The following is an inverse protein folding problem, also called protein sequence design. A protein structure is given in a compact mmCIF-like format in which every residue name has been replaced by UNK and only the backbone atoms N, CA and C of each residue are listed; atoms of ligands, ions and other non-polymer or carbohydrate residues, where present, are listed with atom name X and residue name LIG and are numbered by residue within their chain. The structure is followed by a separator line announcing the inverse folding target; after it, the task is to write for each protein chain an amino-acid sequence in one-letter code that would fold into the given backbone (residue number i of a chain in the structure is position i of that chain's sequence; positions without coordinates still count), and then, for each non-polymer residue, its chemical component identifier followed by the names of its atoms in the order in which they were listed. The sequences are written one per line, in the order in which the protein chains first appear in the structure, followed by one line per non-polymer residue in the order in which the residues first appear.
data_IF_207675140017
#
_entry.id   IF_207675140017
#
_cell.length_a   1.000
_cell.length_b   1.000
_cell.length_c   1.000
_cell.angle_alpha   90.00
_cell.angle_beta   90.00
_cell.angle_gamma   90.00
#
_symmetry.space_group_name_H-M   'P 1'
#
loop_
_entity.id
_entity.type
_entity.pdbx_description
1 polymer ?
#
# COMPACT_ATOMS: atom_id res chain seq x y z
N UNK A 1 -28.21 18.45 2.32
CA UNK A 1 -28.92 17.23 3.18
C UNK A 1 -27.12 16.52 3.23
N UNK A 2 -26.94 15.61 4.38
CA UNK A 2 -25.62 15.24 4.75
C UNK A 2 -25.69 13.83 3.47
N UNK A 3 -24.87 13.69 3.05
CA UNK A 3 -24.80 12.56 2.11
C UNK A 3 -25.04 11.36 3.07
N UNK A 4 -26.17 10.30 2.86
CA UNK A 4 -25.23 8.99 3.03
C UNK A 4 -24.29 8.19 2.92
N UNK A 5 -23.69 7.34 3.49
CA UNK A 5 -22.69 6.39 3.84
C UNK A 5 -23.51 4.57 3.60
N UNK A 6 -23.10 3.95 3.15
CA UNK A 6 -23.45 2.36 3.11
C UNK A 6 -22.33 2.06 3.38
N UNK A 7 -22.16 0.71 4.99
CA UNK A 7 -21.60 -0.05 5.31
C UNK A 7 -22.01 -1.07 4.63
N UNK A 8 -20.59 -1.77 3.64
CA UNK A 8 -20.89 -2.89 2.83
C UNK A 8 -19.61 -4.02 3.65
N UNK A 9 -19.65 -5.14 3.35
CA UNK A 9 -18.44 -6.18 3.22
C UNK A 9 -18.18 -6.22 1.95
N UNK A 10 -16.76 -6.61 1.51
CA UNK A 10 -16.55 -7.28 0.00
C UNK A 10 -17.05 -8.51 -0.10
N UNK A 11 -16.93 -8.70 -1.37
CA UNK A 11 -17.93 -10.10 -2.14
C UNK A 11 -18.90 -10.30 -1.27
N UNK A 12 -19.27 -9.07 -1.39
CA UNK A 12 -21.53 -9.54 -1.40
C UNK A 12 -21.80 -9.92 -3.01
N UNK A 13 -22.83 -10.45 -2.54
CA UNK A 13 -23.06 -10.92 -3.97
C UNK A 13 -24.97 -10.56 -4.66
N UNK A 14 -25.19 -9.38 -5.12
CA UNK A 14 -26.59 -8.98 -5.35
C UNK A 14 -27.50 -8.74 -4.24
N UNK A 15 -26.51 -8.51 -3.49
CA UNK A 15 -26.69 -8.10 -1.79
C UNK A 15 -28.33 -6.86 -1.59
N UNK A 16 -29.73 -6.86 -1.48
CA UNK A 16 -30.49 -6.09 -1.44
C UNK A 16 -30.55 -5.00 -0.18
N UNK A 17 -30.74 -3.61 -0.58
CA UNK A 17 -30.23 -2.44 0.12
C UNK A 17 -31.48 -2.52 0.75
N UNK A 18 -31.51 -2.25 2.24
CA UNK A 18 -32.88 -1.90 2.75
C UNK A 18 -32.60 -0.20 3.02
N UNK A 19 -33.75 0.16 2.49
CA UNK A 19 -33.90 2.10 2.15
C UNK A 19 -34.54 2.28 1.17
N UNK A 20 -35.05 3.78 1.02
CA UNK A 20 -35.44 4.63 -0.08
C UNK A 20 -34.19 5.17 -0.25
N UNK A 21 -33.14 4.90 -1.51
CA UNK A 21 -32.41 5.78 -2.14
C UNK A 21 -32.78 6.59 -3.26
N UNK A 22 -32.98 7.66 -3.24
CA UNK A 22 -33.08 8.54 -4.29
C UNK A 22 -32.21 8.63 -5.33
N UNK A 23 -31.80 8.10 -6.21
CA UNK A 23 -30.87 7.43 -7.16
C UNK A 23 -31.70 7.65 -8.87
N UNK A 24 -30.61 8.59 -9.76
CA UNK A 24 -31.21 8.86 -10.82
C UNK A 24 -30.76 7.83 -11.57
N UNK A 25 -29.72 7.10 -11.38
CA UNK A 25 -29.11 6.07 -12.95
C UNK A 25 -30.36 4.74 -12.04
N UNK A 26 -29.90 4.10 -13.57
CA UNK A 26 -30.12 2.66 -13.13
C UNK A 26 -29.12 1.54 -12.73
N UNK A 27 -27.67 2.11 -12.97
CA UNK A 27 -26.55 1.24 -12.58
C UNK A 27 -25.74 1.88 -12.58
N UNK A 28 -24.84 1.70 -10.97
CA UNK A 28 -23.92 2.43 -10.62
C UNK A 28 -22.46 1.27 -10.43
N UNK A 29 -21.62 1.62 -11.04
CA UNK A 29 -19.80 0.58 -10.82
C UNK A 29 -19.11 1.70 -10.61
N UNK A 30 -17.82 1.14 -9.90
CA UNK A 30 -16.52 2.00 -10.32
C UNK A 30 -15.72 0.50 -10.70
N UNK A 31 -15.00 0.54 -11.40
CA UNK A 31 -13.72 0.02 -11.74
C UNK A 31 -12.61 0.23 -11.18
N UNK A 32 -11.25 -0.36 -10.72
CA UNK A 32 -10.19 -0.12 -10.62
C UNK A 32 -9.25 -1.02 -11.75
N UNK A 33 -8.60 -0.36 -12.43
CA UNK A 33 -7.41 -1.08 -13.21
C UNK A 33 -6.06 -0.93 -12.44
N UNK A 34 -5.69 -2.50 -12.30
CA UNK A 34 -4.37 -2.62 -11.86
C UNK A 34 -3.37 -2.34 -13.00
N UNK A 35 -2.03 -1.94 -13.02
CA UNK A 35 -0.84 -1.82 -13.96
C UNK A 35 -0.83 -2.97 -15.09
N UNK A 36 -0.68 -3.42 -16.28
CA UNK A 36 -1.27 -3.91 -17.14
C UNK A 36 -2.35 -4.92 -16.99
N UNK A 37 -3.47 -4.62 -16.14
CA UNK A 37 -4.87 -5.53 -16.37
C UNK A 37 -5.38 -4.96 -18.19
N UNK A 38 -6.18 -6.24 -18.65
CA UNK A 38 -6.09 -5.82 -19.86
C UNK A 38 -7.86 -5.28 -19.74
N UNK A 39 -8.87 -5.54 -18.59
CA UNK A 39 -9.78 -5.08 -18.43
C UNK A 39 -9.75 -4.22 -16.85
N UNK A 40 -10.42 -3.46 -16.44
CA UNK A 40 -10.47 -3.14 -15.16
C UNK A 40 -11.62 -4.25 -14.42
N UNK A 41 -10.51 -4.22 -13.23
CA UNK A 41 -11.65 -5.61 -12.06
C UNK A 41 -12.85 -4.02 -11.34
N UNK A 42 -14.27 -4.74 -11.27
CA UNK A 42 -15.36 -4.29 -10.83
C UNK A 42 -14.81 -4.07 -8.95
N UNK A 43 -14.69 -2.71 -8.89
CA UNK A 43 -14.89 -2.41 -6.86
C UNK A 43 -15.93 -3.10 -6.66
N UNK A 44 -17.61 -2.20 -6.91
CA UNK A 44 -18.41 -2.59 -6.76
C UNK A 44 -19.40 -2.23 -7.84
N UNK A 45 -20.83 -3.01 -7.98
CA UNK A 45 -21.68 -2.63 -8.80
C UNK A 45 -23.50 -2.38 -7.90
N UNK A 46 -23.85 -1.40 -8.48
CA UNK A 46 -25.46 -1.06 -8.13
C UNK A 46 -26.53 -0.93 -8.45
N UNK A 47 -27.27 -1.77 -8.75
CA UNK A 47 -28.05 -2.34 -9.69
C UNK A 47 -29.53 -2.06 -9.45
N UNK A 48 -30.60 -1.39 -10.57
CA UNK A 48 -32.32 -1.52 -9.99
C UNK A 48 -32.51 -2.60 -10.10
N UNK A 49 -32.91 -3.70 -9.60
CA UNK A 49 -34.17 -4.40 -10.62
C UNK A 49 -35.20 -4.56 -9.50
N UNK A 50 -36.74 -4.30 -10.29
CA UNK A 50 -38.07 -4.95 -9.45
C UNK A 50 -38.14 -3.89 -8.16
N UNK A 51 -38.27 -2.69 -8.31
CA UNK A 51 -37.56 -1.62 -7.43
C UNK A 51 -36.80 -2.05 -6.58
N UNK A 52 -36.04 -2.74 -6.27
CA UNK A 52 -34.72 -2.69 -5.27
C UNK A 52 -33.54 -2.29 -5.85
N UNK A 53 -32.84 -2.18 -5.51
CA UNK A 53 -30.96 -1.79 -4.94
C UNK A 53 -30.59 -3.17 -4.67
N UNK A 54 -29.74 -3.71 -5.54
CA UNK A 54 -29.08 -4.88 -5.48
C UNK A 54 -27.43 -4.33 -5.63
N UNK A 55 -26.71 -4.33 -4.58
CA UNK A 55 -25.19 -4.12 -4.65
C UNK A 55 -24.55 -5.38 -4.69
N UNK A 56 -23.39 -5.17 -5.59
CA UNK A 56 -22.32 -6.42 -5.73
C UNK A 56 -21.20 -5.81 -5.10
N UNK A 57 -20.19 -6.34 -4.39
CA UNK A 57 -18.49 -5.85 -3.99
C UNK A 57 -17.54 -6.75 -4.43
N UNK A 58 -16.50 -6.54 -4.72
CA UNK A 58 -15.27 -7.37 -5.39
C UNK A 58 -14.60 -7.43 -4.24
N UNK A 59 -13.49 -7.79 -4.33
CA UNK A 59 -12.22 -8.15 -3.34
C UNK A 59 -11.47 -6.86 -3.30
N UNK A 60 -12.27 -5.64 -3.23
CA UNK A 60 -11.42 -4.29 -2.53
C UNK A 60 -12.44 -3.98 -1.62
N UNK A 61 -11.48 -3.42 -0.75
CA UNK A 61 -12.11 -2.36 0.45
C UNK A 61 -11.79 -1.04 0.02
N UNK A 62 -12.61 -0.42 0.58
CA UNK A 62 -12.22 1.51 0.80
C UNK A 62 -13.55 2.07 0.85
N UNK A 63 -13.29 3.16 0.08
CA UNK A 63 -14.51 4.44 0.44
C UNK A 63 -14.71 5.45 -1.00
N UNK A 64 -16.01 5.37 -1.73
CA UNK A 64 -16.44 5.93 -2.70
C UNK A 64 -17.71 6.51 -2.89
N UNK A 65 -17.84 7.44 -3.75
CA UNK A 65 -19.06 7.98 -4.25
C UNK A 65 -19.72 7.32 -5.47
N UNK A 66 -20.75 6.71 -4.38
CA UNK A 66 -21.65 6.08 -5.79
C UNK A 66 -22.67 6.89 -6.84
N UNK A 67 -23.13 8.09 -5.79
CA UNK A 67 -23.75 9.29 -6.58
C UNK A 67 -23.40 10.27 -5.56
N UNK A 68 -22.48 11.10 -6.66
CA UNK A 68 -21.47 12.22 -5.90
C UNK A 68 -22.35 13.51 -4.94
N UNK A 69 -22.35 13.51 -3.63
CA UNK A 69 -22.42 14.21 -3.04
C UNK A 69 -24.01 13.81 -2.08
N UNK A 70 -24.58 12.77 -2.49
CA UNK A 70 -25.71 12.00 -2.49
C UNK A 70 -25.57 10.60 -1.51
N UNK A 71 -25.03 10.02 -2.23
CA UNK A 71 -24.32 8.36 -1.59
C UNK A 71 -23.28 8.05 -1.71
N UNK A 72 -22.64 7.97 -0.62
CA UNK A 72 -20.97 7.09 -0.31
C UNK A 72 -21.09 5.81 -0.24
N UNK A 73 -20.47 4.54 -0.36
CA UNK A 73 -20.28 2.99 -0.14
C UNK A 73 -18.71 2.81 0.48
N UNK A 74 -19.12 2.45 1.63
CA UNK A 74 -17.84 2.07 2.31
C UNK A 74 -17.48 0.64 2.72
N UNK A 75 -16.62 -0.69 1.96
CA UNK A 75 -16.63 -1.47 1.89
C UNK A 75 -15.40 -2.03 2.81
N UNK A 76 -15.72 -2.99 3.87
CA UNK A 76 -14.57 -3.61 4.87
C UNK A 76 -14.51 -4.55 4.03
N UNK A 77 -13.10 -5.37 4.57
CA UNK A 77 -12.97 -6.50 4.42
C UNK A 77 -13.87 -7.86 5.10
N UNK A 78 -13.66 -8.83 4.22
CA UNK A 78 -14.53 -9.99 4.69
C UNK A 78 -14.51 -10.57 6.15
N UNK A 79 -15.73 -10.28 7.05
CA UNK A 79 -16.30 -10.44 7.86
C UNK A 79 -16.14 -12.14 7.71
N UNK A 80 -16.21 -13.06 8.63
CA UNK A 80 -15.95 -14.41 8.24
C UNK A 80 -17.28 -14.64 9.28
N UNK A 81 -17.98 -14.71 8.55
CA UNK A 81 -19.73 -14.74 9.01
C UNK A 81 -20.07 -15.87 10.34
N UNK A 82 -19.06 -16.66 10.53
CA UNK A 82 -19.25 -17.78 11.70
C UNK A 82 -18.61 -17.12 13.03
N UNK A 83 -19.65 -17.01 13.68
CA UNK A 83 -19.13 -17.11 15.63
C UNK A 83 -18.53 -16.02 15.72
N UNK A 84 -17.31 -15.97 15.48
CA UNK A 84 -16.05 -14.46 15.83
C UNK A 84 -16.26 -13.14 15.56
N UNK A 85 -16.63 -12.58 16.58
CA UNK A 85 -16.07 -11.25 16.84
C UNK A 85 -15.10 -10.36 16.14
N UNK A 86 -14.99 -10.63 14.63
CA UNK A 86 -13.48 -10.27 14.37
C UNK A 86 -13.30 -9.64 13.02
N UNK A 87 -12.41 -8.81 12.81
CA UNK A 87 -12.32 -8.70 11.40
C UNK A 87 -11.12 -8.84 10.39
N UNK A 88 -10.91 -8.66 9.54
CA UNK A 88 -9.54 -9.39 8.91
C UNK A 88 -8.52 -7.81 8.99
N UNK A 89 -7.59 -7.89 9.84
CA UNK A 89 -6.45 -6.72 10.11
C UNK A 89 -5.51 -6.52 9.01
N UNK A 90 -6.37 -5.64 7.76
CA UNK A 90 -5.45 -5.42 7.17
C UNK A 90 -3.80 -4.25 6.58
N UNK A 91 -4.28 -3.81 8.01
CA UNK A 91 -3.08 -2.91 8.67
C UNK A 91 -1.86 -3.51 8.94
N UNK A 92 -1.96 -4.91 9.44
CA UNK A 92 -1.02 -5.76 9.94
C UNK A 92 -0.90 -6.69 8.98
N UNK A 93 -1.43 -7.26 8.23
CA UNK A 93 -0.83 -7.94 6.75
C UNK A 93 -0.15 -6.72 5.82
N UNK A 94 -0.54 -5.82 6.17
CA UNK A 94 0.38 -4.60 5.25
C UNK A 94 1.71 -4.74 5.78
N UNK A 95 1.95 -4.02 6.98
CA UNK A 95 2.95 -4.61 8.32
C UNK A 95 3.93 -5.73 7.96
N UNK A 96 3.00 -6.90 7.98
CA UNK A 96 3.92 -8.02 7.47
C UNK A 96 4.13 -8.25 6.10
N UNK A 97 3.64 -7.58 5.64
CA UNK A 97 3.94 -7.80 3.74
C UNK A 97 5.32 -7.16 3.76
N UNK A 98 5.50 -6.24 4.56
CA UNK A 98 6.58 -4.69 3.72
C UNK A 98 7.84 -5.51 4.97
N UNK A 99 7.55 -6.26 5.34
CA UNK A 99 8.88 -7.02 6.26
C UNK A 99 9.87 -7.58 4.91
N UNK A 100 9.61 -7.72 4.35
CA UNK A 100 9.89 -8.51 3.01
C UNK A 100 10.44 -7.42 2.06
N UNK A 101 11.46 -7.05 2.15
CA UNK A 101 12.08 -5.91 0.62
C UNK A 101 11.44 -5.97 -0.54
N UNK A 102 11.55 -7.14 -0.84
CA UNK A 102 11.23 -7.45 -2.69
C UNK A 102 9.55 -6.84 -2.63
N UNK A 103 8.77 -6.95 -1.59
CA UNK A 103 7.27 -6.37 -2.05
C UNK A 103 7.47 -5.05 -2.26
N UNK A 104 8.09 -4.27 -2.20
CA UNK A 104 8.12 -2.73 -2.41
C UNK A 104 8.44 -2.21 -4.25
N UNK A 105 8.78 -3.58 -4.74
CA UNK A 105 8.43 -2.93 -5.76
C UNK A 105 7.04 -3.61 -6.80
N UNK A 106 6.41 -3.99 -6.11
CA UNK A 106 5.06 -4.39 -6.34
C UNK A 106 3.47 -3.57 -5.72
N UNK A 107 4.27 -2.37 -5.06
CA UNK A 107 2.83 -1.92 -4.71
C UNK A 107 2.07 -1.12 -5.77
N UNK A 108 2.97 -0.96 -6.94
CA UNK A 108 2.04 -0.26 -7.69
C UNK A 108 0.79 -1.23 -7.62
N UNK A 109 -0.50 0.00 -7.97
CA UNK A 109 -1.80 -1.01 -7.81
C UNK A 109 -2.95 -1.68 -6.34
N UNK A 110 -1.69 -1.40 -5.55
CA UNK A 110 -1.89 -1.70 -4.51
C UNK A 110 -3.37 -0.86 -3.76
N UNK A 111 -2.56 0.74 -3.70
CA UNK A 111 -3.91 1.33 -3.61
C UNK A 111 -4.00 2.95 -4.82
N UNK A 112 -5.26 2.74 -4.91
CA UNK A 112 -5.91 4.08 -5.32
C UNK A 112 -6.59 4.83 -5.01
N UNK A 113 -6.41 6.35 -4.92
CA UNK A 113 -6.87 7.39 -4.46
C UNK A 113 -7.20 8.18 -5.41
N UNK A 114 -8.38 8.61 -4.97
CA UNK A 114 -8.86 9.38 -6.47
C UNK A 114 -9.35 11.04 -5.59
N UNK A 115 -8.25 12.08 -5.85
CA UNK A 115 -8.45 12.97 -5.34
C UNK A 115 -9.14 13.92 -6.47
N UNK A 116 -10.09 14.01 -7.62
CA UNK A 116 -10.68 14.40 -8.39
C UNK A 116 -12.56 14.40 -7.59
N UNK A 117 -12.77 13.62 -7.26
CA UNK A 117 -13.71 13.32 -6.20
C UNK A 117 -13.80 14.23 -4.98
N UNK A 118 -15.25 15.02 -4.62
CA UNK A 118 -14.84 15.69 -3.43
C UNK A 118 -14.39 14.28 -2.11
N UNK A 119 -13.69 14.95 -1.09
CA UNK A 119 -13.76 14.17 0.09
C UNK A 119 -15.12 13.56 0.65
N UNK A 120 -14.70 12.69 1.36
CA UNK A 120 -16.33 12.20 1.75
C UNK A 120 -15.54 11.69 3.52
N UNK A 121 -16.50 12.31 4.52
CA UNK A 121 -16.76 12.41 6.18
C UNK A 121 -17.16 10.92 6.35
N UNK A 122 -16.02 10.35 7.28
CA UNK A 122 -16.11 8.83 7.49
C UNK A 122 -15.51 9.00 9.29
N UNK A 123 -16.20 8.43 9.93
CA UNK A 123 -15.92 8.06 11.43
C UNK A 123 -14.39 8.30 11.47
N UNK A 124 -13.53 8.70 12.32
CA UNK A 124 -12.43 8.78 12.49
C UNK A 124 -11.44 7.55 12.96
N UNK A 125 -11.99 7.05 13.90
CA UNK A 125 -11.74 5.44 14.05
C UNK A 125 -11.47 4.76 13.01
N UNK A 126 -12.22 5.06 11.72
CA UNK A 126 -12.28 4.04 10.41
C UNK A 126 -11.44 4.77 8.98
N UNK A 127 -10.36 5.63 9.54
CA UNK A 127 -9.64 5.86 8.78
C UNK A 127 -8.52 5.32 8.33
N UNK A 128 -9.09 4.11 7.63
CA UNK A 128 -8.39 3.30 6.81
C UNK A 128 -7.04 3.68 5.99
N UNK A 129 -7.44 4.85 5.56
CA UNK A 129 -6.71 5.49 4.40
C UNK A 129 -5.33 5.92 4.54
N UNK A 130 -5.22 6.69 5.33
CA UNK A 130 -4.40 7.47 6.90
C UNK A 130 -3.36 6.27 7.26
N UNK A 131 -3.60 5.24 7.72
CA UNK A 131 -3.12 3.85 8.47
C UNK A 131 -2.45 4.12 7.39
N UNK A 132 -2.93 3.53 6.33
CA UNK A 132 -2.37 2.54 5.63
C UNK A 132 -1.45 3.60 4.93
N UNK A 133 -1.55 4.62 4.07
CA UNK A 133 -0.09 5.35 3.63
C UNK A 133 0.65 5.85 4.91
N UNK A 134 0.68 5.93 5.99
CA UNK A 134 1.59 6.12 7.10
C UNK A 134 2.54 4.75 7.26
N UNK A 135 1.93 3.58 7.44
CA UNK A 135 2.28 2.10 7.61
C UNK A 135 3.63 2.13 6.26
N UNK A 136 3.02 2.23 5.01
CA UNK A 136 3.70 2.67 3.89
C UNK A 136 4.85 2.87 4.17
N UNK A 137 4.52 4.74 4.02
CA UNK A 137 5.53 5.49 4.07
C UNK A 137 6.86 5.36 5.58
N UNK A 138 6.21 4.97 6.49
CA UNK A 138 7.32 4.68 8.19
C UNK A 138 8.60 3.35 7.02
N UNK A 139 7.84 2.46 6.52
CA UNK A 139 8.87 1.06 6.13
C UNK A 139 9.68 1.57 4.97
N UNK A 140 9.26 2.12 3.93
CA UNK A 140 10.14 3.29 3.25
C UNK A 140 11.53 4.26 3.58
N UNK A 141 11.10 5.00 4.52
CA UNK A 141 11.68 6.01 5.59
C UNK A 141 12.41 4.94 6.02
N UNK A 142 12.47 4.01 6.99
CA UNK A 142 13.14 3.01 7.34
C UNK A 142 14.45 2.04 6.46
N UNK A 143 13.90 2.34 5.21
CA UNK A 143 14.94 1.44 4.33
C UNK A 143 15.92 2.73 3.71
N UNK A 144 15.46 3.54 3.25
CA UNK A 144 16.25 5.08 2.97
C UNK A 144 17.16 5.27 4.06
N UNK A 145 16.50 5.27 4.85
CA UNK A 145 17.57 5.77 6.67
C UNK A 145 18.57 4.50 6.86
N UNK A 146 18.39 3.14 6.09
CA UNK A 146 19.19 1.66 6.43
C UNK A 146 20.13 2.32 5.61
N UNK A 147 19.67 2.82 4.11
CA UNK A 147 20.60 2.62 3.04
C UNK A 147 21.29 3.91 3.38
N UNK A 148 21.74 4.68 3.70
CA UNK A 148 21.63 6.42 4.40
C UNK A 148 20.78 7.42 3.27
N UNK A 149 20.47 8.42 4.08
CA UNK A 149 20.19 9.95 3.73
C UNK A 149 20.86 10.29 2.28
N UNK A 150 20.17 10.36 1.46
CA UNK A 150 20.28 11.26 0.04
C UNK A 150 21.39 12.24 0.47
N UNK A 151 22.15 12.25 -0.38
CA UNK A 151 23.19 14.20 -0.01
C UNK A 151 23.22 14.42 -1.60
N UNK A 152 23.41 15.88 -1.69
CA UNK A 152 23.40 16.40 -2.79
C UNK A 152 23.48 17.79 -2.44
N UNK A 153 24.27 18.74 -3.86
CA UNK A 153 23.93 19.97 -3.74
C UNK A 153 22.86 20.78 -3.40
N UNK A 154 22.91 21.56 -2.40
CA UNK A 154 21.66 22.50 -2.48
C UNK A 154 22.07 23.64 -2.21
N UNK A 155 21.18 25.20 -2.74
CA UNK A 155 21.37 26.00 -2.43
C UNK A 155 21.10 27.12 -1.22
N UNK A 156 22.50 27.38 -0.23
CA UNK A 156 21.82 28.28 0.65
C UNK A 156 22.30 30.01 0.61
N UNK A 157 21.49 30.46 1.17
CA UNK A 157 21.06 32.04 1.12
C UNK A 157 21.45 32.27 2.60
N UNK A 158 22.22 33.28 2.92
CA UNK A 158 22.74 33.65 4.52
C UNK A 158 23.75 34.71 4.52
N UNK A 159 23.47 35.49 5.56
CA UNK A 159 24.16 36.92 5.51
C UNK A 159 25.48 36.58 6.40
N UNK A 160 26.92 36.92 5.59
CA UNK A 160 27.86 35.85 6.39
C UNK A 160 28.84 37.32 7.18
N UNK A 161 29.09 37.13 8.43
CA UNK A 161 29.92 38.19 8.78
C UNK A 161 31.54 38.03 8.29
N UNK A 162 32.13 39.28 7.79
CA UNK A 162 32.95 39.24 7.86
C UNK A 162 33.91 38.35 6.27
N UNK A 163 32.45 37.69 5.77
CA UNK A 163 33.56 36.35 5.12
C UNK A 163 32.41 36.55 3.36
N UNK A 164 32.74 36.40 2.49
CA UNK A 164 32.30 35.60 1.31
C UNK A 164 32.49 34.23 0.93
N UNK A 165 31.05 33.77 0.30
CA UNK A 165 31.19 32.43 0.61
C UNK A 165 29.96 31.87 -1.18
N UNK A 166 30.68 31.81 -2.38
CA UNK A 166 30.04 32.07 -3.30
C UNK A 166 29.74 33.21 -3.85
N UNK A 167 28.28 33.45 -4.61
CA UNK A 167 27.88 35.02 -5.31
C UNK A 167 27.17 35.35 -4.05
N UNK A 168 27.56 36.83 -3.98
CA UNK A 168 26.44 37.93 -3.47
C UNK A 168 25.67 38.32 -4.00
N UNK A 169 24.74 38.64 -3.05
CA UNK A 169 23.13 39.00 -3.73
C UNK A 169 23.30 40.41 -3.44
N UNK A 170 23.69 41.16 -4.51
CA UNK A 170 23.67 42.36 -4.54
C UNK A 170 22.15 43.29 -3.81
N UNK A 171 20.75 42.90 -4.28
CA UNK A 171 19.34 43.82 -3.83
C UNK A 171 19.69 43.45 -1.93
N UNK A 172 19.71 42.07 -1.71
CA UNK A 172 19.67 41.83 -0.34
C UNK A 172 21.10 42.24 0.41
N UNK A 173 22.29 42.32 -0.11
CA UNK A 173 22.98 42.73 0.75
C UNK A 173 22.79 44.55 0.93
N UNK A 174 22.92 45.02 0.28
CA UNK A 174 22.08 46.26 -0.03
C UNK A 174 20.75 46.50 1.65
N UNK A 175 19.90 46.03 1.20
CA UNK A 175 18.43 45.65 2.00
C UNK A 175 19.22 45.55 3.49
N UNK A 176 19.91 44.50 3.58
CA UNK A 176 20.55 43.88 5.17
C UNK A 176 21.56 44.25 5.62
N UNK A 177 22.47 45.15 4.95
CA UNK A 177 23.96 45.31 5.40
C UNK A 177 24.90 46.54 5.13
N UNK A 178 24.09 47.42 3.79
CA UNK A 178 24.98 48.68 3.29
C UNK A 178 23.88 49.42 4.07
N UNK A 179 22.76 49.58 3.89
CA UNK A 179 21.56 50.65 4.23
C UNK A 179 21.89 50.47 6.06
N UNK A 180 22.22 49.82 6.48
CA UNK A 180 21.80 49.38 8.16
C UNK A 180 23.36 49.47 8.93
N UNK A 181 24.41 50.36 7.89
CA UNK A 181 25.73 50.36 8.01
C UNK A 181 26.60 49.13 8.58
N UNK A 182 26.03 47.94 8.25
CA UNK A 182 26.83 46.79 8.55
C UNK A 182 28.27 46.38 7.19
N UNK A 183 28.65 47.41 6.63
CA UNK A 183 29.59 46.94 5.84
C UNK A 183 30.03 45.90 5.63
N UNK A 184 30.91 45.25 6.83
CA UNK A 184 31.50 43.95 6.56
C UNK A 184 31.02 43.05 6.42
N UNK A 185 29.54 43.00 6.36
CA UNK A 185 28.50 41.68 6.20
C UNK A 185 27.99 41.18 5.27
N UNK A 186 28.50 40.42 4.51
CA UNK A 186 27.87 39.87 2.87
C UNK A 186 27.02 38.89 2.75
N UNK A 187 25.61 39.83 2.23
CA UNK A 187 24.45 38.66 1.91
C UNK A 187 24.96 37.74 0.51
N UNK A 188 25.00 36.45 0.74
CA UNK A 188 25.74 35.66 0.10
C UNK A 188 25.16 34.23 -0.17
N UNK A 189 25.31 33.26 -1.64
CA UNK A 189 24.33 32.53 -2.08
C UNK A 189 25.39 31.61 -2.73
N UNK A 190 25.73 30.41 -1.70
CA UNK A 190 26.37 28.96 -2.52
C UNK A 190 25.96 27.71 -2.66
N UNK A 191 26.49 26.84 -2.71
CA UNK A 191 26.20 25.69 -2.87
C UNK A 191 26.72 24.58 -1.74
N UNK A 192 25.93 23.98 -1.12
CA UNK A 192 27.03 23.03 -0.27
C UNK A 192 26.70 21.94 -0.26
N UNK A 193 26.83 20.77 0.09
CA UNK A 193 26.95 19.20 -0.11
C UNK A 193 26.44 18.36 1.35
N UNK A 194 25.47 17.99 0.99
CA UNK A 194 24.66 17.88 2.43
C UNK A 194 23.35 16.67 2.36
N UNK A 195 22.67 16.88 3.20
CA UNK A 195 21.35 15.91 3.48
C UNK A 195 19.88 17.20 3.40
N UNK A 196 20.36 18.39 3.34
CA UNK A 196 19.76 19.27 3.60
C UNK A 196 18.71 19.83 2.29
N UNK A 197 18.45 18.73 1.36
CA UNK A 197 17.75 18.96 0.42
C UNK A 197 16.10 18.81 -0.28
N UNK A 198 15.52 19.67 -1.24
CA UNK A 198 14.39 19.56 -1.21
C UNK A 198 13.78 18.59 -0.73
N UNK A 199 14.12 17.09 -1.54
CA UNK A 199 13.63 16.05 -1.35
C UNK A 199 13.83 15.15 -0.49
N UNK A 200 14.49 15.40 0.79
CA UNK A 200 14.57 15.33 2.19
C UNK A 200 13.64 15.67 3.13
N UNK A 201 13.61 17.35 3.07
CA UNK A 201 12.76 18.63 3.67
C UNK A 201 11.10 17.88 3.63
N UNK A 202 10.97 17.79 1.92
CA UNK A 202 9.54 17.13 2.10
C UNK A 202 9.37 15.46 2.89
N UNK A 203 9.96 14.68 3.15
CA UNK A 203 9.95 13.63 3.70
C UNK A 203 10.00 13.98 5.31
N UNK A 204 10.70 14.74 5.80
CA UNK A 204 10.63 15.21 6.66
C UNK A 204 9.34 15.76 7.47
N UNK A 205 8.52 16.43 6.33
CA UNK A 205 7.58 17.75 6.64
C UNK A 205 6.71 16.07 6.68
N UNK A 206 6.64 15.38 5.98
CA UNK A 206 5.52 14.02 5.69
C UNK A 206 6.16 13.25 6.84
N UNK A 207 6.78 13.44 8.12
CA UNK A 207 7.17 12.11 8.72
C UNK A 207 6.53 13.27 9.94
N UNK A 208 6.87 14.38 10.63
CA UNK A 208 6.25 15.04 11.13
C UNK A 208 4.78 14.94 11.74
N UNK A 209 4.41 14.92 10.02
CA UNK A 209 2.88 14.43 9.82
C UNK A 209 2.38 13.59 10.51
N UNK A 210 2.83 12.30 10.35
CA UNK A 210 2.61 10.95 10.27
C UNK A 210 2.47 11.15 11.68
N UNK A 211 3.52 11.82 12.73
CA UNK A 211 3.63 11.85 14.19
C UNK A 211 2.51 12.17 15.03
N UNK A 212 2.38 13.78 14.07
CA UNK A 212 0.77 14.32 14.50
C UNK A 212 -0.90 13.27 14.08
N UNK A 213 -0.66 12.72 13.14
CA UNK A 213 -1.79 11.64 12.81
C UNK A 213 -1.99 10.75 13.56
N UNK A 214 -0.82 10.07 14.33
CA UNK A 214 -1.03 8.94 14.97
C UNK A 214 -0.96 9.27 16.35
N UNK A 215 -1.00 10.67 16.72
CA UNK A 215 -0.86 10.86 17.95
C UNK A 215 -2.46 11.05 18.05
N UNK A 216 -3.07 11.13 17.35
CA UNK A 216 -4.97 11.10 17.47
C UNK A 216 -5.63 9.87 17.38
N UNK A 217 -4.93 8.88 17.26
CA UNK A 217 -5.74 7.17 17.55
C UNK A 217 -4.87 6.65 18.59
N UNK A 218 -5.76 5.32 19.40
CA UNK A 218 -5.19 4.68 20.49
C UNK A 218 -4.86 2.87 20.20
N UNK A 219 -4.64 2.72 18.98
CA UNK A 219 -4.70 1.41 18.48
C UNK A 219 -3.61 0.41 18.55
N UNK A 220 -3.25 -0.78 18.59
CA UNK A 220 -1.91 -1.15 19.30
C UNK A 220 -0.76 -1.34 17.89
N UNK A 221 -1.26 -0.83 16.68
CA UNK A 221 -0.86 -1.05 15.11
C UNK A 221 -0.62 0.63 15.37
N UNK A 222 -0.77 1.64 16.26
CA UNK A 222 -0.62 2.93 15.87
C UNK A 222 0.68 3.08 16.88
N UNK A 223 0.53 2.10 17.93
CA UNK A 223 1.69 2.45 18.75
C UNK A 223 2.77 2.07 18.38
N UNK A 224 2.75 0.70 17.62
CA UNK A 224 4.35 0.44 16.84
C UNK A 224 4.61 1.42 15.48
N UNK A 225 3.66 1.87 15.04
CA UNK A 225 3.62 2.63 14.13
C UNK A 225 4.46 4.06 14.47
N UNK A 226 4.44 4.62 15.71
CA UNK A 226 4.74 5.79 16.58
C UNK A 226 5.97 5.58 16.86
N UNK A 227 6.64 4.09 17.52
CA UNK A 227 7.59 3.50 17.87
C UNK A 227 8.57 3.67 16.78
N UNK A 228 8.41 2.88 15.58
CA UNK A 228 9.61 3.14 14.63
C UNK A 228 9.51 4.63 13.97
N UNK A 229 8.91 5.49 14.04
CA UNK A 229 8.94 6.73 13.65
C UNK A 229 9.87 7.49 14.79
N UNK A 230 9.58 7.52 15.56
CA UNK A 230 10.13 8.28 16.31
C UNK A 230 11.64 7.67 17.09
N UNK A 231 12.25 6.46 16.38
CA UNK A 231 13.72 5.73 16.38
C UNK A 231 14.02 6.44 14.27
N UNK A 232 13.23 6.78 14.19
CA UNK A 232 13.91 7.81 12.91
C UNK A 232 14.34 8.70 12.86
N UNK A 233 13.22 9.88 13.44
CA UNK A 233 13.90 11.10 13.93
C UNK A 233 15.01 11.28 14.25
N UNK A 234 16.05 10.90 15.21
CA UNK A 234 17.14 11.27 15.43
C UNK A 234 18.31 11.17 13.95
N UNK A 235 18.17 10.31 12.62
CA UNK A 235 18.87 10.83 11.59
C UNK A 235 18.49 11.48 10.95
N UNK A 236 17.55 12.13 11.07
CA UNK A 236 16.81 13.24 10.39
C UNK A 236 16.93 14.66 10.78
N UNK A 237 17.79 14.68 12.14
CA UNK A 237 17.98 15.86 12.48
C UNK A 237 18.63 17.04 11.87
N UNK A 238 19.82 16.85 10.68
CA UNK A 238 20.02 17.94 10.03
C UNK A 238 19.56 18.34 8.67
N UNK A 239 18.37 17.84 9.01
CA UNK A 239 17.55 17.99 8.11
C UNK A 239 16.63 19.39 7.85
N UNK A 240 16.28 20.51 7.44
CA UNK A 240 15.60 21.65 7.18
C UNK A 240 14.07 21.19 7.74
N UNK A 241 13.48 22.45 7.90
CA UNK A 241 11.89 22.54 7.96
C UNK A 241 10.99 23.26 6.78
N UNK A 242 11.47 24.21 6.24
CA UNK A 242 11.61 24.64 5.56
C UNK A 242 11.46 23.72 3.61
N UNK A 243 10.03 23.63 3.59
CA UNK A 243 9.18 23.61 2.40
C UNK A 243 9.13 24.56 1.38
N UNK A 244 9.59 24.67 0.25
CA UNK A 244 8.67 25.85 -0.76
C UNK A 244 7.61 24.85 -1.39
N UNK A 245 6.70 25.60 -2.13
CA UNK A 245 5.48 24.99 -3.09
C UNK A 245 6.57 24.29 -4.45
N UNK A 246 7.35 25.24 -4.63
CA UNK A 246 7.85 25.15 -6.12
C UNK A 246 8.93 23.51 -5.76
N UNK A 247 9.65 23.74 -4.65
CA UNK A 247 10.86 22.44 -4.41
C UNK A 247 9.67 20.79 -4.44
N UNK A 248 8.12 21.00 -3.77
CA UNK A 248 7.21 19.91 -4.21
C UNK A 248 7.44 19.64 -6.03
N UNK A 249 6.98 20.31 -6.59
CA UNK A 249 6.59 20.47 -8.47
C UNK A 249 7.93 19.76 -9.18
N UNK A 250 9.42 20.41 -8.47
CA UNK A 250 10.39 20.12 -9.44
C UNK A 250 11.39 19.11 -8.88
N UNK A 251 11.00 18.19 -8.01
CA UNK A 251 11.78 16.82 -7.64
C UNK A 251 12.05 15.73 -8.29
N UNK A 252 13.14 16.19 -9.60
CA UNK A 252 13.20 15.11 -10.39
C UNK A 252 14.47 14.19 -9.52
N UNK A 253 13.82 13.35 -9.18
CA UNK A 253 14.69 12.09 -8.71
C UNK A 253 15.08 11.02 -9.60
N UNK A 254 16.38 10.43 -9.46
CA UNK A 254 16.84 9.86 -10.85
C UNK A 254 16.71 8.75 -10.31
N UNK A 255 16.42 7.37 -11.80
CA UNK A 255 16.33 6.46 -11.52
C UNK A 255 17.09 5.46 -10.10
N UNK A 256 18.36 5.86 -10.20
CA UNK A 256 19.25 4.93 -9.19
C UNK A 256 18.66 5.48 -7.54
N UNK A 257 17.32 6.40 -7.20
CA UNK A 257 17.13 6.33 -5.90
C UNK A 257 15.75 6.20 -6.00
N UNK A 258 15.12 4.76 -6.05
CA UNK A 258 13.49 3.80 -6.36
C UNK A 258 13.03 4.71 -5.08
N UNK A 259 13.50 3.83 -4.07
CA UNK A 259 12.95 4.38 -2.67
C UNK A 259 12.78 5.77 -2.62
N UNK A 260 13.41 6.89 -2.67
CA UNK A 260 13.16 8.27 -2.47
C UNK A 260 12.02 8.37 -3.67
N UNK A 261 11.69 7.90 -4.84
CA UNK A 261 10.57 8.05 -5.51
C UNK A 261 9.58 7.68 -4.95
N UNK A 262 9.34 6.48 -4.74
CA UNK A 262 7.59 6.06 -4.20
C UNK A 262 7.57 6.62 -2.69
N UNK A 263 8.91 7.29 -1.98
CA UNK A 263 9.06 7.68 -0.65
C UNK A 263 8.21 9.58 -1.02
N UNK A 264 8.91 9.84 -1.68
CA UNK A 264 8.10 11.44 -2.35
C UNK A 264 6.88 11.68 -3.18
N UNK A 265 6.55 10.47 -3.62
CA UNK A 265 4.84 9.91 -4.14
C UNK A 265 3.94 10.11 -2.95
N UNK A 266 4.65 9.09 -1.94
CA UNK A 266 3.96 8.76 -0.84
C UNK A 266 3.08 9.81 -0.02
N UNK A 267 4.51 10.50 0.20
CA UNK A 267 4.53 11.96 0.84
C UNK A 267 3.70 13.34 0.38
N UNK A 268 4.06 13.28 -0.66
CA UNK A 268 3.05 14.07 -1.47
C UNK A 268 1.00 13.94 -1.45
N UNK A 269 1.11 12.56 -1.58
CA UNK A 269 -0.32 11.83 -1.42
C UNK A 269 -0.63 12.18 0.47
N UNK A 270 0.19 11.96 1.52
CA UNK A 270 0.30 11.91 2.54
C UNK A 270 -0.54 13.74 3.13
N UNK A 271 0.86 14.87 2.34
CA UNK A 271 0.70 16.06 2.36
C UNK A 271 -0.64 16.54 1.67
N UNK A 272 -0.98 15.92 0.93
CA UNK A 272 -2.80 16.03 0.64
C UNK A 272 -3.77 15.35 1.32
N UNK A 273 -4.14 14.94 1.53
CA UNK A 273 -5.26 13.82 2.31
C UNK A 273 -5.33 14.69 3.36
N UNK A 274 -4.03 15.44 3.98
CA UNK A 274 -3.83 16.63 5.02
C UNK A 274 -4.66 17.71 4.85
N UNK A 275 -4.86 18.56 3.85
CA UNK A 275 -5.28 19.73 3.87
C UNK A 275 -6.69 19.46 3.61
N UNK A 276 -7.35 18.22 3.43
CA UNK A 276 -8.95 18.06 3.57
C UNK A 276 -9.41 18.03 5.00
N UNK A 277 -8.57 17.26 5.66
CA UNK A 277 -8.68 17.00 7.33
C UNK A 277 -8.47 18.33 8.33
N UNK A 278 -7.47 19.54 8.04
CA UNK A 278 -7.43 20.73 8.23
C UNK A 278 -8.93 20.95 8.44
N UNK A 279 -10.19 20.82 7.78
CA UNK A 279 -11.33 21.64 7.48
C UNK A 279 -12.43 21.19 9.01
N UNK A 280 -12.10 20.36 9.19
CA UNK A 280 -13.08 19.52 10.29
C UNK A 280 -13.13 20.02 11.41
N UNK A 281 -13.36 20.81 12.55
CA UNK A 281 -13.99 21.22 13.41
C UNK A 281 -14.71 20.32 13.70
N UNK A 282 -14.20 19.05 15.01
CA UNK A 282 -14.78 18.06 15.40
C UNK A 282 -13.79 16.74 16.13
N UNK A 283 -13.65 16.45 16.70
CA UNK A 283 -13.15 15.06 17.16
C UNK A 283 -13.88 13.69 16.43
N UNK A 284 -14.99 13.55 16.27
CA UNK A 284 -15.67 12.20 15.56
C UNK A 284 -15.18 11.74 14.28
N UNK A 285 -15.36 13.01 13.49
CA UNK A 285 -15.35 12.63 12.06
C UNK A 285 -14.18 13.13 10.92
N UNK A 286 -13.88 12.74 10.24
CA UNK A 286 -12.40 13.10 9.31
C UNK A 286 -12.39 12.82 7.86
N UNK A 287 -11.58 13.40 7.00
CA UNK A 287 -12.68 13.53 5.46
C UNK A 287 -11.60 12.79 4.98
N UNK A 288 -12.10 11.61 4.49
CA UNK A 288 -10.98 10.60 3.35
C UNK A 288 -11.24 11.00 1.70
N UNK A 289 -10.45 11.14 0.49
CA UNK A 289 -10.83 11.11 -0.36
C UNK A 289 -11.20 9.91 -0.86
N UNK A 290 -11.64 9.45 -1.86
CA UNK A 290 -12.70 8.40 -2.61
C UNK A 290 -11.24 7.50 -2.60
N UNK A 291 -10.67 5.98 -2.49
CA UNK A 291 -10.07 5.21 -2.18
C UNK A 291 -10.46 3.61 -2.49
N UNK A 292 -9.47 3.17 -3.13
CA UNK A 292 -9.58 1.57 -2.95
C UNK A 292 -8.64 0.93 -2.92
N UNK A 293 -8.33 -0.29 -1.97
CA UNK A 293 -7.37 -1.12 -1.75
C UNK A 293 -7.54 -2.89 -2.32
N UNK A 294 -6.69 -3.17 -3.17
CA UNK A 294 -6.77 -4.86 -3.33
C UNK A 294 -6.00 -5.66 -2.74
N UNK A 295 -7.23 -6.13 -1.95
CA UNK A 295 -7.46 -7.13 -0.92
C UNK A 295 -6.69 -8.25 -1.77
N UNK A 296 -7.17 -8.84 -2.64
CA UNK A 296 -6.07 -9.86 -3.54
C UNK A 296 -4.91 -9.61 -3.51
N UNK A 297 -4.16 -8.82 -4.09
CA UNK A 297 -2.44 -8.00 -3.95
C UNK A 297 -2.17 -8.27 -3.01
N UNK A 298 -2.61 -7.47 -1.49
CA UNK A 298 -2.27 -7.85 -0.42
C UNK A 298 -1.76 -9.06 0.19
N UNK A 299 -2.68 -9.64 0.13
CA UNK A 299 -2.69 -10.96 0.16
C UNK A 299 -1.01 -11.74 -0.21
N UNK A 300 -1.41 -11.76 -1.95
CA UNK A 300 -0.12 -11.94 -2.36
C UNK A 300 1.17 -11.52 -1.51
N UNK A 301 1.31 -10.08 -1.56
CA UNK A 301 2.07 -9.94 -0.99
C UNK A 301 2.66 -10.25 0.52
N UNK A 302 1.67 -10.86 1.52
CA UNK A 302 1.88 -11.28 2.60
C UNK A 302 1.98 -12.09 2.86
N UNK A 303 1.70 -13.46 1.62
CA UNK A 303 1.75 -14.80 1.26
C UNK A 303 2.90 -14.66 0.99
N UNK A 304 4.02 -13.85 0.24
CA UNK A 304 5.09 -13.74 -0.57
C UNK A 304 6.39 -13.49 1.24
N UNK A 305 5.67 -12.64 1.84
CA UNK A 305 6.78 -12.68 2.90
C UNK A 305 6.81 -13.61 3.81
N UNK A 306 5.80 -14.63 3.80
CA UNK A 306 5.61 -15.82 4.88
C UNK A 306 5.97 -17.07 4.11
N UNK A 307 6.21 -17.23 2.49
CA UNK A 307 7.05 -18.28 1.85
C UNK A 307 8.24 -17.81 1.76
N UNK A 308 8.70 -16.23 1.95
CA UNK A 308 9.99 -16.28 2.13
C UNK A 308 11.09 -16.38 3.32
N UNK A 309 10.06 -16.38 4.43
CA UNK A 309 10.16 -16.52 5.95
C UNK A 309 10.37 -18.05 5.67
N UNK A 310 10.01 -18.63 5.12
CA UNK A 310 9.89 -20.13 5.16
C UNK A 310 11.00 -21.02 4.30
N UNK A 311 11.47 -20.53 3.31
CA UNK A 311 12.28 -21.06 2.13
C UNK A 311 13.18 -20.17 1.76
N UNK A 312 13.30 -19.06 2.42
CA UNK A 312 14.46 -17.98 1.75
C UNK A 312 14.41 -17.29 0.25
N UNK A 313 15.81 -17.23 -0.07
CA UNK A 313 15.84 -17.32 -1.23
C UNK A 313 15.70 -17.81 -2.18
N UNK A 314 15.00 -19.35 -2.33
CA UNK A 314 14.52 -20.16 -3.02
C UNK A 314 13.08 -19.16 -3.83
N UNK A 315 12.37 -18.22 -3.33
CA UNK A 315 11.17 -17.78 -3.56
C UNK A 315 11.44 -16.73 -4.54
N UNK A 316 10.84 -17.15 -6.24
CA UNK A 316 10.89 -16.09 -7.07
C UNK A 316 9.54 -15.50 -6.81
N UNK A 317 9.43 -14.45 -6.80
CA UNK A 317 7.98 -13.51 -7.14
C UNK A 317 8.26 -13.09 -8.11
N UNK A 318 6.97 -13.27 -8.76
CA UNK A 318 6.36 -12.59 -10.32
C UNK A 318 7.12 -12.71 -11.22
N UNK A 319 7.99 -13.79 -11.90
CA UNK A 319 8.53 -14.61 -12.67
C UNK A 319 8.13 -14.41 -14.39
N UNK A 320 8.15 -13.23 -14.82
CA UNK A 320 7.88 -13.14 -16.28
C UNK A 320 8.55 -13.98 -16.89
N UNK A 321 7.50 -15.26 -17.72
CA UNK A 321 7.28 -16.15 -18.95
C UNK A 321 6.79 -15.92 -20.05
N UNK A 322 7.13 -14.72 -21.15
CA UNK A 322 6.13 -13.91 -21.93
C UNK A 322 4.78 -13.58 -21.63
N UNK A 323 3.61 -13.91 -21.61
CA UNK A 323 2.34 -13.45 -21.17
C UNK A 323 1.91 -13.98 -19.96
N UNK A 324 2.70 -15.10 -19.48
CA UNK A 324 2.10 -15.39 -18.58
C UNK A 324 3.16 -15.01 -16.65
N UNK A 325 2.66 -14.71 -15.95
CA UNK A 325 2.90 -14.35 -15.01
C UNK A 325 2.64 -15.19 -13.29
N UNK A 326 3.35 -16.11 -13.08
CA UNK A 326 2.89 -16.51 -12.01
C UNK A 326 3.10 -15.86 -10.35
N UNK A 327 2.15 -15.97 -9.52
CA UNK A 327 2.60 -15.70 -8.39
C UNK A 327 3.61 -16.08 -7.62
N UNK A 328 4.39 -17.19 -7.59
CA UNK A 328 5.25 -17.55 -7.14
C UNK A 328 5.90 -18.60 -7.78
N UNK A 329 7.55 -19.24 -7.78
CA UNK A 329 7.82 -20.08 -7.93
C UNK A 329 9.12 -20.53 -6.84
N UNK A 330 8.72 -21.63 -5.93
CA UNK A 330 10.20 -22.14 -5.35
C UNK A 330 10.94 -23.10 -5.61
N UNK A 331 11.93 -22.81 -6.05
CA UNK A 331 13.10 -23.15 -6.57
C UNK A 331 13.35 -24.69 -5.46
N UNK A 332 13.99 -25.71 -6.02
CA UNK A 332 13.75 -26.77 -5.90
C UNK A 332 15.16 -26.68 -4.86
N UNK A 333 15.54 -27.68 -3.67
CA UNK A 333 16.50 -27.89 -3.03
C UNK A 333 16.95 -29.47 -2.73
N UNK A 334 18.07 -29.43 -2.13
CA UNK A 334 18.72 -30.86 -1.87
C UNK A 334 17.25 -31.38 -1.10
N UNK A 335 16.69 -31.63 -0.52
CA UNK A 335 15.52 -32.52 0.23
C UNK A 335 14.11 -31.80 -0.30
N UNK A 336 13.60 -30.56 -0.76
CA UNK A 336 12.78 -29.79 -1.14
C UNK A 336 12.28 -29.99 -2.74
N UNK A 337 11.13 -30.70 -3.17
CA UNK A 337 10.60 -30.32 -4.83
C UNK A 337 10.74 -28.93 -5.46
N UNK A 338 10.57 -28.86 -6.58
CA UNK A 338 10.35 -27.54 -6.74
C UNK A 338 8.91 -26.94 -7.08
N UNK A 339 7.82 -26.11 -6.81
CA UNK A 339 6.79 -25.68 -6.73
C UNK A 339 6.19 -24.55 -7.52
N UNK A 340 5.43 -24.75 -8.04
CA UNK A 340 4.44 -23.52 -8.60
C UNK A 340 3.51 -23.24 -7.69
N UNK A 341 3.67 -21.74 -7.28
CA UNK A 341 2.83 -21.43 -6.16
C UNK A 341 2.10 -20.29 -6.75
N UNK A 342 0.59 -20.52 -5.62
CA UNK A 342 -0.46 -19.29 -6.28
C UNK A 342 -0.82 -18.76 -5.31
N UNK A 343 -1.28 -17.32 -4.46
CA UNK A 343 -2.00 -17.37 -3.68
C UNK A 343 -3.49 -16.66 -4.13
N UNK A 344 -4.73 -16.91 -3.74
CA UNK A 344 -5.77 -17.07 -3.60
C UNK A 344 -6.45 -16.42 -2.67
N UNK A 345 -7.04 -15.39 -2.68
CA UNK A 345 -7.71 -14.79 -1.57
C UNK A 345 -9.28 -14.92 -1.46
N UNK A 346 -9.69 -16.52 -1.68
CA UNK A 346 -10.87 -17.03 -1.42
C UNK A 346 -11.09 -17.74 -0.46
N UNK A 347 -12.01 -18.52 -0.23
CA UNK A 347 -12.22 -19.39 0.99
C UNK A 347 -12.36 -20.74 0.15
N UNK A 348 -11.02 -21.44 1.03
CA UNK A 348 -11.13 -22.95 0.38
C UNK A 348 -10.74 -23.73 1.25
N UNK A 349 -11.02 -23.50 2.72
CA UNK A 349 -10.95 -24.05 4.01
C UNK A 349 -12.57 -25.01 3.90
N UNK A 350 -13.61 -24.89 3.48
CA UNK A 350 -14.67 -25.20 3.59
C UNK A 350 -14.51 -25.79 1.88
N UNK A 351 -14.19 -25.30 1.24
CA UNK A 351 -14.52 -26.48 -0.12
C UNK A 351 -13.33 -26.56 -0.95
N UNK A 352 -13.68 -27.49 -2.15
CA UNK A 352 -12.47 -27.84 -2.90
C UNK A 352 -12.00 -26.36 -3.75
N UNK A 353 -10.90 -26.25 -4.16
CA UNK A 353 -9.95 -25.31 -5.14
C UNK A 353 -11.63 -25.21 -6.32
N UNK A 354 -11.31 -24.09 -6.80
CA UNK A 354 -12.04 -23.98 -8.13
C UNK A 354 -11.06 -24.32 -8.97
N UNK A 355 -12.05 -25.06 -10.57
CA UNK A 355 -11.73 -25.61 -11.06
C UNK A 355 -10.75 -24.48 -12.14
N UNK A 356 -10.40 -23.36 -12.30
CA UNK A 356 -9.99 -22.55 -13.33
C UNK A 356 -8.63 -22.44 -12.41
N UNK A 357 -8.62 -21.82 -10.77
CA UNK A 357 -7.64 -21.77 -10.24
C UNK A 357 -6.75 -22.90 -10.38
N UNK A 358 -7.15 -24.16 -10.22
CA UNK A 358 -6.42 -25.28 -10.24
C UNK A 358 -5.91 -25.74 -12.17
N UNK A 359 -6.40 -25.10 -13.12
CA UNK A 359 -6.38 -25.09 -14.29
C UNK A 359 -4.74 -24.05 -14.62
N UNK A 360 -5.39 -22.96 -13.96
CA UNK A 360 -3.89 -21.44 -14.28
C UNK A 360 -3.03 -22.32 -13.66
N UNK A 361 -2.48 -22.81 -12.51
CA UNK A 361 -1.84 -23.26 -11.73
C UNK A 361 -0.45 -24.30 -12.63
N UNK A 362 -1.81 -25.22 -12.97
CA UNK A 362 -1.36 -26.77 -13.92
C UNK A 362 -0.57 -26.32 -15.11
N UNK A 363 -1.14 -25.22 -15.77
CA UNK A 363 -1.07 -24.49 -17.15
C UNK A 363 0.18 -23.73 -16.36
N UNK A 364 0.39 -23.13 -15.50
CA UNK A 364 1.94 -22.88 -15.52
C UNK A 364 3.23 -23.68 -15.08
N UNK A 365 2.97 -24.63 -14.82
CA UNK A 365 3.92 -26.06 -14.61
C UNK A 365 3.92 -26.96 -15.77
N UNK A 366 3.29 -26.38 -16.16
CA UNK A 366 3.89 -27.19 -18.08
C UNK A 366 3.90 -26.30 -18.96
N UNK A 367 4.55 -24.80 -19.08
CA UNK A 367 5.56 -24.03 -19.31
C UNK A 367 7.00 -24.25 -20.11
N UNK A 368 7.27 -24.63 -20.68
CA UNK A 368 8.49 -24.94 -20.84
C UNK A 368 9.89 -24.48 -20.41
N UNK A 369 9.80 -22.77 -20.37
CA UNK A 369 10.64 -22.12 -19.60
C UNK A 369 10.18 -21.78 -18.28
N UNK A 370 9.05 -22.36 -17.50
CA UNK A 370 9.55 -22.84 -15.88
C UNK A 370 9.81 -23.87 -15.89
N UNK A 371 9.93 -25.08 -16.84
CA UNK A 371 10.57 -26.32 -16.04
C UNK A 371 12.37 -26.37 -16.56
N UNK A 372 12.37 -25.14 -17.91
CA UNK A 372 13.90 -24.94 -18.05
C UNK A 372 14.73 -24.08 -17.05
N UNK A 373 13.47 -23.15 -16.28
CA UNK A 373 13.88 -22.40 -14.80
C UNK A 373 14.70 -23.29 -13.84
N UNK A 374 13.16 -24.45 -13.33
CA UNK A 374 13.22 -25.89 -12.56
C UNK A 374 14.77 -26.54 -13.38
N UNK A 375 15.33 -26.65 -14.04
CA UNK A 375 16.20 -27.33 -14.67
C UNK A 375 15.80 -29.41 -14.49
N UNK A 376 14.06 -29.14 -15.33
CA UNK A 376 13.56 -30.37 -15.30
C UNK A 376 13.83 -30.71 -16.96
N UNK A 377 14.12 -31.66 -17.48
CA UNK A 377 14.46 -32.10 -18.57
C UNK A 377 13.48 -33.06 -18.68
N UNK A 378 12.74 -33.84 -18.11
CA UNK A 378 12.28 -35.29 -18.31
C UNK A 378 10.45 -34.88 -18.20
N UNK A 379 9.64 -35.69 -18.42
CA UNK A 379 8.32 -35.56 -18.33
C UNK A 379 7.34 -35.43 -17.12
N UNK A 380 8.15 -35.50 -15.77
CA UNK A 380 7.52 -35.64 -14.64
C UNK A 380 6.41 -34.17 -14.44
N UNK A 381 5.54 -34.75 -13.60
CA UNK A 381 4.71 -33.40 -12.87
C UNK A 381 5.56 -32.43 -11.86
N UNK A 382 5.52 -31.20 -12.38
CA UNK A 382 5.83 -30.26 -11.47
C UNK A 382 4.87 -29.94 -10.41
N UNK A 383 5.18 -30.00 -8.91
CA UNK A 383 4.06 -29.94 -7.99
C UNK A 383 3.63 -28.75 -7.69
N UNK A 384 2.45 -28.35 -7.73
CA UNK A 384 1.57 -27.26 -7.58
C UNK A 384 0.94 -26.89 -6.02
N UNK A 385 1.25 -25.64 -5.39
CA UNK A 385 0.31 -25.14 -4.63
C UNK A 385 -0.93 -23.93 -4.92
N UNK A 386 -1.61 -23.94 -3.68
CA UNK A 386 -2.69 -23.32 -3.81
C UNK A 386 -2.83 -22.41 -2.18
N UNK A 387 -2.58 -21.52 -1.66
CA UNK A 387 -2.34 -20.66 -0.78
C UNK A 387 -3.46 -20.09 -0.47
N UNK A 388 -4.38 -20.02 0.74
CA UNK A 388 -5.72 -19.12 0.51
C UNK A 388 -5.70 -18.94 2.35
N UNK A 389 -6.48 -18.06 2.63
CA UNK A 389 -6.73 -17.88 3.68
C UNK A 389 -7.74 -18.56 4.86
N UNK A 390 -7.13 -18.94 5.59
CA UNK A 390 -7.53 -19.98 6.82
C UNK A 390 -7.59 -19.59 8.48
N UNK A 391 -8.49 -18.83 8.79
CA UNK A 391 -8.66 -18.68 10.43
C UNK A 391 -8.23 -20.16 11.49
N UNK A 392 -8.88 -20.89 10.64
CA UNK A 392 -8.00 -22.13 11.71
C UNK A 392 -6.62 -22.61 11.52
N UNK A 393 -6.09 -22.10 11.01
CA UNK A 393 -4.33 -22.20 10.58
C UNK A 393 -3.48 -21.66 11.60
N UNK A 394 -2.54 -21.73 11.79
CA UNK A 394 -0.97 -21.19 12.40
C UNK A 394 -1.06 -19.74 11.22
N UNK A 395 -0.46 -18.23 11.43
CA UNK A 395 -0.11 -17.19 11.19
C UNK A 395 1.24 -17.92 10.61
N UNK A 396 1.91 -18.61 10.10
CA UNK A 396 3.07 -19.44 9.93
C UNK A 396 2.60 -20.40 9.02
N UNK A 397 3.13 -20.18 7.75
CA UNK A 397 3.03 -21.58 6.57
C UNK A 397 3.52 -22.53 7.40
N UNK A 398 2.73 -24.15 7.11
CA UNK A 398 3.02 -24.66 7.51
C UNK A 398 3.98 -25.36 6.26
N UNK A 399 5.19 -26.18 7.01
CA UNK A 399 6.16 -27.22 6.53
C UNK A 399 5.46 -28.03 5.04
N UNK A 400 6.04 -27.87 3.96
CA UNK A 400 5.51 -28.59 2.71
C UNK A 400 5.67 -29.71 2.87
N UNK A 401 6.04 -30.73 3.94
CA UNK A 401 5.00 -31.99 3.60
C UNK A 401 4.32 -32.08 4.47
N UNK A 402 3.58 -31.00 5.06
CA UNK A 402 1.84 -31.02 5.73
C UNK A 402 0.66 -30.67 4.83
N UNK A 403 1.27 -30.42 3.32
CA UNK A 403 0.34 -29.49 2.67
C UNK A 403 -0.80 -30.44 1.83
N UNK A 404 -1.49 -30.39 1.90
CA UNK A 404 -2.75 -31.21 1.63
C UNK A 404 -3.27 -31.41 0.26
N UNK A 405 -2.82 -32.80 -0.50
CA UNK A 405 -3.05 -32.98 -1.74
C UNK A 405 -4.89 -32.80 -2.09
N UNK A 406 -5.07 -31.83 -3.41
CA UNK A 406 -6.43 -31.80 -3.76
C UNK A 406 -6.94 -33.31 -4.46
N UNK A 407 -7.47 -34.06 -3.38
CA UNK A 407 -7.86 -35.86 -4.37
C UNK A 407 -8.07 -35.69 -5.26
N UNK A 408 -8.67 -35.45 -6.05
CA UNK A 408 -9.00 -35.22 -8.04
C UNK A 408 -7.66 -34.85 -8.39
N UNK A 409 -7.02 -34.47 -8.49
CA UNK A 409 -5.52 -34.48 -9.29
C UNK A 409 -3.98 -34.82 -8.31
N UNK A 410 -3.06 -35.21 -9.19
CA UNK A 410 -1.60 -35.70 -8.83
C UNK A 410 -0.90 -34.56 -8.61
N UNK A 411 -0.60 -34.57 -7.39
CA UNK A 411 0.36 -33.47 -7.26
C UNK A 411 0.29 -32.10 -7.51
N UNK A 412 -0.80 -31.76 -6.98
CA UNK A 412 -1.78 -30.22 -6.59
C UNK A 412 -2.01 -30.47 -5.20
N UNK A 413 -1.44 -29.34 -4.40
CA UNK A 413 -1.86 -29.27 -3.14
C UNK A 413 -2.47 -27.74 -2.75
N UNK A 414 -2.94 -27.89 -1.38
CA UNK A 414 -3.41 -26.94 -0.77
C UNK A 414 -2.86 -26.60 0.57
N UNK A 415 -2.78 -25.16 1.07
CA UNK A 415 -2.39 -24.90 2.27
C UNK A 415 -3.13 -23.76 3.19
N UNK A 416 -3.48 -23.46 4.19
CA UNK A 416 -4.33 -22.52 4.54
C UNK A 416 -3.60 -21.66 5.39
N UNK A 417 -3.38 -20.37 5.44
CA UNK A 417 -3.08 -19.22 6.42
C UNK A 417 -3.87 -18.66 7.24
N UNK A 418 -3.63 -18.55 8.34
CA UNK A 418 -4.07 -17.45 9.41
C UNK A 418 -3.50 -15.95 8.69
N UNK A 419 -4.77 -14.84 8.82
CA UNK A 419 -4.42 -13.55 8.45
C UNK A 419 -4.67 -13.19 9.94
N UNK A 420 -3.95 -12.18 10.42
CA UNK A 420 -4.51 -10.98 11.45
C UNK A 420 -5.58 -10.83 11.45
N UNK A 421 -6.17 -10.58 12.90
CA UNK A 421 -7.38 -9.98 13.02
C UNK A 421 -7.59 -9.01 14.10
N UNK A 422 -8.63 -8.02 14.19
CA UNK A 422 -9.07 -6.86 15.13
C UNK A 422 -10.00 -7.91 15.53
N UNK A 423 -9.88 -7.84 17.07
CA UNK A 423 -11.51 -8.28 18.24
C UNK A 423 -12.24 -7.25 17.81
N UNK A 424 -13.72 -7.19 17.85
CA UNK A 424 -14.84 -6.22 17.94
C UNK A 424 -15.68 -6.49 18.66
#
# INVERSE_FOLDING_TARGET
MNPKLIDASEHWENKVLDGQYYLIGKVYKHNFARPNDKEPSECFSLERREEKWHLSTSYFIGVDWIEKDILAIRVFPKFTEDKDNFEIDYLKMLEDALTEPKNFEHLEGLLNVDFKRPPIAVPKQEDGLSLFLISEFIHIMARITAKGIMKSYYFVEENQRSKIKGKILLPKNLKYNIVKGNLSDNYCRYQEYGIDIPENRILKKAMKYCLHVLDSYNDDIVVILKQRLIGLKPKWKGVGDKVDVKDVSTCKINSFYKEYHMAIEIAKILLKVLSYNQVLHGDEKTEVPPYWIDMTKLFEMFVFAKLRNLFGDCVIYHPHFGKQEPDYLIMPDTDRPPYVADAKYKRYSERSVDIDDIRQVSGYARLKAIRSKFRIDDKSLIPCVIIYPDQNKCEFLEDYTKWVEEGRYEDIFKTGIRLPVIKR
#
